data_IF_339461614641
#
_entry.id   IF_339461614641
#
_cell.length_a   1.000
_cell.length_b   1.000
_cell.length_c   1.000
_cell.angle_alpha   90.00
_cell.angle_beta   90.00
_cell.angle_gamma   90.00
#
_symmetry.space_group_name_H-M   'P 1'
#
loop_
_entity.id
_entity.type
_entity.pdbx_description
1 polymer ?
#
# COMPACT_ATOMS: atom_id res chain seq x y z
N UNK A 1 -35.62 30.09 11.51
CA UNK A 1 -34.62 30.27 9.99
C UNK A 1 -33.34 29.91 10.60
N UNK A 2 -32.67 29.33 9.58
CA UNK A 2 -31.33 29.78 9.56
C UNK A 2 -30.66 31.17 10.12
N UNK A 3 -29.81 31.72 10.80
CA UNK A 3 -29.15 32.76 10.85
C UNK A 3 -27.95 33.49 10.62
N UNK A 4 -28.00 34.39 9.52
CA UNK A 4 -26.82 34.73 8.88
C UNK A 4 -25.74 34.48 9.85
N UNK A 5 -25.61 34.37 10.85
CA UNK A 5 -24.27 34.07 11.62
C UNK A 5 -24.02 32.24 12.14
N UNK A 6 -25.19 31.67 11.49
CA UNK A 6 -25.30 29.99 11.03
C UNK A 6 -24.23 29.74 10.10
N UNK A 7 -24.84 30.84 8.66
CA UNK A 7 -24.31 30.48 7.44
C UNK A 7 -23.22 30.99 7.61
N UNK A 8 -22.54 31.92 8.25
CA UNK A 8 -20.98 32.97 8.77
C UNK A 8 -20.41 31.68 9.21
N UNK A 9 -20.55 30.73 10.26
CA UNK A 9 -20.57 29.53 11.02
C UNK A 9 -19.63 28.44 10.07
N UNK A 10 -20.65 28.36 9.33
CA UNK A 10 -20.44 26.84 8.36
C UNK A 10 -19.83 27.57 7.18
N UNK A 11 -19.28 28.63 7.07
CA UNK A 11 -18.44 29.02 5.90
C UNK A 11 -17.22 28.64 6.71
N UNK A 12 -16.94 29.73 8.04
CA UNK A 12 -15.56 29.67 8.33
C UNK A 12 -15.21 28.01 8.58
N UNK A 13 -16.09 26.94 8.80
CA UNK A 13 -15.81 25.46 9.42
C UNK A 13 -15.38 24.63 7.90
N UNK A 14 -16.22 24.76 6.92
CA UNK A 14 -15.50 24.60 5.44
C UNK A 14 -14.35 24.96 4.91
N UNK A 15 -13.94 25.85 5.21
CA UNK A 15 -13.04 26.71 5.56
C UNK A 15 -11.83 26.23 6.04
N UNK A 16 -12.10 25.91 7.36
CA UNK A 16 -10.79 24.76 8.41
C UNK A 16 -10.73 23.77 7.89
N UNK A 17 -11.88 22.95 7.32
CA UNK A 17 -11.76 21.55 6.45
C UNK A 17 -11.23 21.72 5.20
N UNK A 18 -11.18 22.47 4.66
CA UNK A 18 -10.57 22.60 3.19
C UNK A 18 -8.85 23.18 3.55
N UNK A 19 -8.64 23.61 5.08
CA UNK A 19 -7.09 23.40 4.83
C UNK A 19 -6.55 22.94 5.66
N UNK A 20 -7.13 21.84 6.38
CA UNK A 20 -6.81 20.30 6.93
C UNK A 20 -6.51 19.60 6.04
N UNK A 21 -7.94 19.39 4.97
CA UNK A 21 -7.81 18.53 4.03
C UNK A 21 -6.64 18.55 2.98
N UNK A 22 -6.27 19.64 2.97
CA UNK A 22 -5.15 20.25 1.55
C UNK A 22 -3.63 19.77 2.72
N UNK A 23 -3.76 20.19 3.84
CA UNK A 23 -2.30 19.35 4.17
C UNK A 23 -2.13 18.07 4.25
N UNK A 24 -3.22 17.33 4.75
CA UNK A 24 -3.39 15.71 4.30
C UNK A 24 -2.88 15.42 3.11
N UNK A 25 -3.41 16.11 2.01
CA UNK A 25 -2.82 15.56 0.85
C UNK A 25 -1.33 15.57 0.95
N UNK A 26 -1.14 16.65 0.79
CA UNK A 26 0.85 17.22 1.08
C UNK A 26 0.86 16.07 1.67
N UNK A 27 0.85 15.76 2.62
CA UNK A 27 1.36 14.21 3.90
C UNK A 27 1.32 13.38 3.07
N UNK A 28 0.31 13.40 2.50
CA UNK A 28 -0.21 11.71 1.81
C UNK A 28 1.11 11.51 0.78
N UNK A 29 1.01 12.84 0.03
CA UNK A 29 1.80 12.55 -1.54
C UNK A 29 3.63 12.54 -0.60
N UNK A 30 3.65 13.22 -0.01
CA UNK A 30 5.34 13.12 0.36
C UNK A 30 5.42 11.61 1.05
N UNK A 31 4.58 11.01 1.59
CA UNK A 31 5.09 9.68 2.01
C UNK A 31 4.52 8.48 0.89
N UNK A 32 3.92 8.72 0.61
CA UNK A 32 4.09 7.93 -0.99
C UNK A 32 4.91 7.94 -1.79
N UNK A 33 5.22 9.48 -1.93
CA UNK A 33 6.96 9.63 -2.39
C UNK A 33 8.25 8.75 -1.88
N UNK A 34 8.24 8.66 -0.32
CA UNK A 34 8.95 8.06 0.26
C UNK A 34 8.87 6.80 0.08
N UNK A 35 7.40 5.86 -0.16
CA UNK A 35 7.45 4.98 -0.28
C UNK A 35 8.35 4.19 -1.71
N UNK A 36 7.56 4.95 -2.69
CA UNK A 36 8.08 4.74 -4.22
C UNK A 36 9.67 4.72 -4.43
N UNK A 37 10.84 5.73 -3.90
CA UNK A 37 12.04 5.47 -3.85
C UNK A 37 12.37 4.41 -2.86
N UNK A 38 12.02 4.15 -1.46
CA UNK A 38 12.31 2.70 -1.07
C UNK A 38 12.34 1.47 -1.96
N UNK A 39 10.79 1.35 -2.99
CA UNK A 39 10.76 0.27 -3.87
C UNK A 39 11.82 -0.04 -4.70
N UNK A 40 12.17 1.15 -5.35
CA UNK A 40 13.22 1.86 -6.74
C UNK A 40 14.52 0.98 -6.08
N UNK A 41 14.98 1.33 -5.06
CA UNK A 41 16.23 1.25 -4.05
C UNK A 41 16.07 -0.35 -3.90
N UNK A 42 15.50 -1.11 -3.62
CA UNK A 42 14.78 -2.72 -3.31
C UNK A 42 15.15 -3.28 -4.72
N UNK A 43 14.83 -2.46 -5.36
CA UNK A 43 14.38 -3.40 -7.03
C UNK A 43 15.83 -4.03 -7.72
N UNK A 44 16.54 -3.46 -7.44
CA UNK A 44 18.23 -4.05 -7.70
C UNK A 44 18.29 -5.35 -7.10
N UNK A 45 18.34 -5.59 -5.90
CA UNK A 45 18.32 -6.51 -4.80
C UNK A 45 17.05 -7.56 -5.22
N UNK A 46 15.46 -7.26 -5.67
CA UNK A 46 14.25 -7.90 -5.84
C UNK A 46 14.81 -8.91 -6.82
N UNK A 47 15.37 -7.90 -8.17
CA UNK A 47 15.90 -8.69 -8.83
C UNK A 47 17.21 -9.76 -8.97
N UNK A 48 17.88 -9.44 -8.64
CA UNK A 48 18.84 -10.56 -8.34
C UNK A 48 18.65 -11.99 -7.20
N UNK A 49 17.96 -11.62 -6.62
CA UNK A 49 17.41 -12.75 -5.97
C UNK A 49 16.71 -13.10 -6.43
N UNK A 50 15.59 -13.01 -7.44
CA UNK A 50 14.76 -13.80 -8.16
C UNK A 50 16.06 -14.66 -9.30
N UNK A 51 16.90 -14.21 -9.58
CA UNK A 51 17.71 -14.60 -10.41
C UNK A 51 18.52 -15.92 -9.95
N UNK A 52 18.27 -15.64 -8.70
CA UNK A 52 19.72 -16.78 -8.04
C UNK A 52 18.38 -17.67 -7.58
N UNK A 53 16.98 -17.40 -7.00
CA UNK A 53 16.43 -18.65 -6.73
C UNK A 53 15.90 -19.38 -8.20
N UNK A 54 15.67 -18.66 -9.00
CA UNK A 54 15.12 -19.10 -10.51
C UNK A 54 16.25 -20.31 -11.19
N UNK A 55 17.48 -19.98 -11.06
CA UNK A 55 18.62 -20.64 -11.20
C UNK A 55 18.81 -21.98 -10.03
N UNK A 56 18.25 -21.50 -9.17
CA UNK A 56 18.63 -22.68 -8.05
C UNK A 56 17.11 -23.97 -8.21
N UNK A 57 16.25 -23.22 -8.43
CA UNK A 57 14.95 -23.95 -8.89
C UNK A 57 14.76 -24.99 -9.75
N UNK A 58 15.80 -24.50 -10.96
CA UNK A 58 16.02 -25.49 -12.15
C UNK A 58 17.12 -26.68 -12.11
N UNK A 59 17.72 -26.41 -10.91
CA UNK A 59 18.41 -27.13 -10.03
C UNK A 59 18.44 -28.42 -9.31
N UNK A 60 16.93 -28.23 -8.82
CA UNK A 60 17.14 -29.40 -7.61
C UNK A 60 15.35 -30.00 -8.22
N UNK A 61 15.24 -31.47 -7.87
CA UNK A 61 13.97 -31.61 -8.11
C UNK A 61 13.08 -31.02 -7.16
N UNK A 62 11.89 -30.88 -8.00
CA UNK A 62 11.04 -30.06 -7.24
C UNK A 62 9.96 -30.89 -6.00
N UNK A 63 10.40 -32.04 -6.42
CA UNK A 63 9.60 -32.79 -4.78
C UNK A 63 10.23 -32.54 -3.48
N UNK A 64 11.37 -32.00 -4.46
CA UNK A 64 12.98 -32.00 -2.95
C UNK A 64 12.50 -31.23 -1.96
N UNK A 65 11.71 -29.95 -1.83
CA UNK A 65 11.84 -28.76 -1.27
C UNK A 65 10.38 -28.43 -1.11
N UNK A 66 9.25 -28.21 -0.18
CA UNK A 66 8.19 -28.03 0.00
C UNK A 66 6.70 -26.45 -0.44
N UNK A 67 8.00 -25.78 -0.96
CA UNK A 67 7.74 -24.32 -1.49
C UNK A 67 8.59 -25.00 -3.20
N UNK A 68 8.58 -25.76 -3.58
CA UNK A 68 8.50 -25.82 -5.17
C UNK A 68 7.67 -26.93 -5.83
N UNK A 69 7.58 -27.89 -4.64
CA UNK A 69 6.46 -28.89 -4.81
C UNK A 69 5.27 -28.53 -5.21
N UNK A 70 4.46 -28.54 -6.17
CA UNK A 70 3.50 -29.02 -7.08
C UNK A 70 2.46 -30.01 -6.90
N UNK A 71 1.31 -29.23 -5.81
CA UNK A 71 0.64 -30.42 -5.05
C UNK A 71 -0.86 -29.70 -5.08
N UNK A 72 -1.98 -31.02 -5.14
CA UNK A 72 -2.98 -30.51 -5.12
C UNK A 72 -4.13 -29.54 -3.69
N UNK A 73 -4.65 -28.53 -3.97
CA UNK A 73 -5.02 -28.00 -2.65
C UNK A 73 -5.63 -28.61 -2.36
N UNK A 74 -5.31 -29.29 -0.58
CA UNK A 74 -6.64 -29.12 0.16
C UNK A 74 -6.63 -27.85 0.99
N UNK A 75 -6.11 -27.01 1.01
CA UNK A 75 -6.76 -25.47 2.05
C UNK A 75 -5.88 -24.36 1.37
N UNK A 76 -6.36 -23.63 0.70
CA UNK A 76 -5.85 -22.04 0.69
C UNK A 76 -5.47 -21.04 1.30
N UNK A 77 -4.69 -20.60 1.69
CA UNK A 77 -4.55 -19.14 2.89
C UNK A 77 -4.77 -18.35 1.48
N UNK A 78 -5.48 -17.02 2.17
CA UNK A 78 -5.41 -15.97 1.35
C UNK A 78 -4.92 -14.70 2.38
N UNK A 79 -3.85 -14.01 2.05
CA UNK A 79 -3.18 -12.66 3.16
C UNK A 79 -4.03 -11.45 2.10
N UNK A 80 -4.80 -10.97 3.05
CA UNK A 80 -5.15 -9.34 2.39
C UNK A 80 -4.50 -8.52 3.26
N UNK A 81 -3.70 -7.69 2.47
CA UNK A 81 -3.23 -6.24 3.09
C UNK A 81 -3.86 -4.98 2.51
N UNK A 82 -4.61 -4.19 3.75
CA UNK A 82 -4.98 -3.05 3.67
C UNK A 82 -4.35 -2.01 4.42
N UNK A 83 -5.08 -0.66 4.35
CA UNK A 83 -4.39 0.07 5.38
C UNK A 83 -4.94 0.23 6.70
N UNK A 84 -3.99 0.76 7.75
CA UNK A 84 -4.91 0.96 9.16
C UNK A 84 -5.17 2.31 9.36
N UNK A 85 -5.34 3.12 8.45
CA UNK A 85 -5.61 4.32 8.12
C UNK A 85 -7.16 4.77 7.14
N UNK A 86 -8.45 5.22 7.67
CA UNK A 86 -9.08 5.66 6.93
C UNK A 86 -8.96 6.71 6.03
N UNK A 87 -9.87 7.08 5.48
CA UNK A 87 -10.05 9.05 4.54
C UNK A 87 -9.01 8.19 3.24
N UNK A 88 -9.20 6.89 2.77
CA UNK A 88 -8.80 6.39 1.88
C UNK A 88 -8.82 6.35 0.45
N UNK A 89 -10.12 7.45 0.19
CA UNK A 89 -10.91 6.32 -0.64
C UNK A 89 -11.61 5.63 -0.70
N UNK A 90 -12.36 4.86 -1.31
CA UNK A 90 -13.24 3.91 -1.99
C UNK A 90 -13.34 3.95 -3.48
#
# INVERSE_FOLDING_TARGET
MASLKDIKRKVVGVAKTKQITRAMNMVAASKFKSAQLKMEDFRPYAGKFMDVLNSLALRVDTNTHPLLAVRDPKKIRVNCMTSDRGLCGG
#
